data_IF_864927732809
#
_entry.id   IF_864927732809
#
_cell.length_a   1.000
_cell.length_b   1.000
_cell.length_c   1.000
_cell.angle_alpha   90.00
_cell.angle_beta   90.00
_cell.angle_gamma   90.00
#
_symmetry.space_group_name_H-M   'P 1'
#
loop_
_entity.id
_entity.type
_entity.pdbx_description
1 polymer ?
2 non-polymer ?
3 non-polymer ?
4 water ?
#
# COMPACT_ATOMS: atom_id res chain seq x y z
N UNK A 16 -10.23 -7.77 23.29
CA UNK A 16 -9.93 -8.04 21.89
C UNK A 16 -8.46 -7.72 21.56
N UNK A 17 -7.91 -8.39 20.55
CA UNK A 17 -6.48 -8.39 20.28
C UNK A 17 -6.09 -7.22 19.38
N UNK A 18 -5.13 -6.42 19.83
CA UNK A 18 -4.57 -5.34 19.02
C UNK A 18 -3.27 -5.71 18.30
N UNK A 19 -2.79 -6.93 18.45
CA UNK A 19 -1.56 -7.33 17.78
C UNK A 19 -1.86 -7.84 16.37
N UNK A 20 -0.91 -7.67 15.48
CA UNK A 20 -0.89 -8.40 14.21
C UNK A 20 0.33 -9.29 14.24
N UNK A 21 0.22 -10.48 13.65
CA UNK A 21 1.25 -11.48 13.76
C UNK A 21 1.91 -11.72 12.42
N UNK A 22 3.15 -12.19 12.48
CA UNK A 22 3.94 -12.55 11.31
C UNK A 22 4.54 -13.91 11.54
N UNK A 23 4.35 -14.82 10.59
CA UNK A 23 5.00 -16.13 10.65
C UNK A 23 6.39 -15.97 10.05
N UNK A 24 7.40 -15.83 10.90
CA UNK A 24 8.77 -15.71 10.42
C UNK A 24 9.52 -17.02 10.54
N UNK A 25 8.80 -18.14 10.61
CA UNK A 25 9.40 -19.46 10.72
C UNK A 25 9.28 -20.30 9.47
N UNK A 26 8.18 -20.16 8.74
CA UNK A 26 7.92 -20.95 7.53
C UNK A 26 8.09 -20.01 6.35
N UNK A 27 9.32 -19.95 5.84
CA UNK A 27 9.76 -18.92 4.92
C UNK A 27 10.35 -19.53 3.68
N UNK A 28 10.38 -18.80 2.57
CA UNK A 28 11.17 -19.26 1.42
C UNK A 28 12.61 -19.52 1.87
N UNK A 29 13.25 -20.47 1.20
CA UNK A 29 14.62 -20.86 1.54
C UNK A 29 15.56 -19.66 1.61
N UNK A 30 15.40 -18.70 0.70
CA UNK A 30 16.33 -17.57 0.62
C UNK A 30 16.33 -16.73 1.91
N UNK A 31 15.24 -16.77 2.68
CA UNK A 31 15.19 -15.97 3.90
C UNK A 31 16.06 -16.52 5.02
N UNK A 32 16.67 -17.68 4.81
CA UNK A 32 17.45 -18.29 5.86
C UNK A 32 16.61 -18.51 7.09
N UNK A 33 17.22 -18.32 8.25
CA UNK A 33 16.55 -18.48 9.53
C UNK A 33 16.52 -17.13 10.23
N UNK A 34 15.32 -16.74 10.66
CA UNK A 34 15.08 -15.41 11.18
C UNK A 34 15.88 -15.15 12.45
N UNK A 35 16.47 -13.96 12.54
CA UNK A 35 17.06 -13.51 13.78
C UNK A 35 16.20 -12.46 14.48
N UNK A 36 15.79 -11.41 13.76
CA UNK A 36 14.95 -10.35 14.31
C UNK A 36 13.94 -9.94 13.25
N UNK A 37 12.83 -9.36 13.71
CA UNK A 37 11.68 -9.09 12.84
C UNK A 37 11.28 -7.64 13.01
N UNK A 38 10.88 -6.99 11.92
CA UNK A 38 10.47 -5.60 11.93
C UNK A 38 9.17 -5.42 11.16
N UNK A 39 8.41 -4.39 11.53
CA UNK A 39 7.13 -4.10 10.92
C UNK A 39 7.07 -2.63 10.53
N UNK A 40 7.07 -2.37 9.23
CA UNK A 40 6.97 -1.01 8.69
C UNK A 40 5.52 -0.76 8.31
N UNK A 41 4.82 0.03 9.11
CA UNK A 41 3.38 0.22 8.97
C UNK A 41 3.12 1.67 8.60
N UNK A 42 2.26 1.91 7.60
CA UNK A 42 1.94 3.27 7.21
C UNK A 42 0.47 3.36 6.80
N UNK A 43 0.00 4.59 6.73
CA UNK A 43 -1.40 4.89 6.47
C UNK A 43 -1.63 5.02 4.97
N UNK A 44 -2.77 4.50 4.50
CA UNK A 44 -3.14 4.62 3.10
C UNK A 44 -4.32 5.58 2.91
N UNK A 45 -5.32 5.51 3.76
CA UNK A 45 -6.45 6.40 3.62
C UNK A 45 -7.20 6.46 4.94
N UNK A 46 -7.82 7.61 5.20
CA UNK A 46 -8.60 7.78 6.41
C UNK A 46 -7.81 7.90 7.69
N UNK A 47 -6.49 8.06 7.61
CA UNK A 47 -5.67 8.24 8.80
C UNK A 47 -4.34 8.86 8.38
N UNK A 48 -3.58 9.31 9.38
CA UNK A 48 -2.21 9.78 9.16
C UNK A 48 -1.30 9.22 10.23
N UNK A 49 -0.22 8.58 9.80
CA UNK A 49 0.76 8.08 10.75
C UNK A 49 2.12 8.67 10.43
N UNK A 50 2.93 8.92 11.44
CA UNK A 50 4.30 9.38 11.19
C UNK A 50 5.13 8.26 10.59
N UNK A 51 6.19 8.63 9.90
CA UNK A 51 7.08 7.67 9.27
C UNK A 51 7.99 7.06 10.33
N UNK A 52 7.91 5.74 10.47
CA UNK A 52 8.93 5.09 11.29
C UNK A 52 10.16 4.76 10.44
N UNK A 53 11.26 4.46 11.15
CA UNK A 53 12.60 4.18 10.63
C UNK A 53 12.74 2.73 10.23
N UNK A 54 13.04 2.46 8.97
CA UNK A 54 13.31 1.08 8.52
C UNK A 54 14.15 0.32 9.56
N UNK A 55 13.56 -0.70 10.17
CA UNK A 55 14.27 -1.64 11.06
C UNK A 55 14.82 -0.96 12.28
N UNK A 56 14.14 0.11 12.71
CA UNK A 56 14.48 0.79 13.94
C UNK A 56 13.72 0.22 15.12
N UNK A 57 14.06 0.76 16.29
CA UNK A 57 13.42 0.45 17.56
C UNK A 57 11.90 0.37 17.44
N UNK A 58 11.30 1.39 16.82
CA UNK A 58 9.85 1.47 16.78
C UNK A 58 9.25 0.33 15.96
N UNK A 59 10.01 -0.22 15.02
CA UNK A 59 9.47 -1.26 14.14
C UNK A 59 9.69 -2.67 14.66
N UNK A 60 10.51 -2.84 15.69
CA UNK A 60 10.97 -4.18 16.06
C UNK A 60 9.85 -4.96 16.72
N UNK A 61 9.67 -6.18 16.28
CA UNK A 61 8.64 -7.09 16.80
C UNK A 61 9.25 -8.07 17.79
N UNK A 62 8.41 -8.56 18.71
CA UNK A 62 8.82 -9.58 19.66
C UNK A 62 8.17 -10.91 19.30
N UNK A 63 8.85 -12.00 19.67
CA UNK A 63 8.40 -13.36 19.40
C UNK A 63 7.43 -13.79 20.50
N UNK A 64 6.25 -14.27 20.11
CA UNK A 64 5.33 -14.86 21.09
C UNK A 64 5.77 -16.29 21.37
N UNK A 65 6.27 -16.54 22.58
CA UNK A 65 6.82 -17.86 22.87
C UNK A 65 5.76 -18.95 22.76
N UNK A 66 4.51 -18.64 23.12
CA UNK A 66 3.45 -19.65 23.04
C UNK A 66 3.33 -20.21 21.63
N UNK A 67 3.24 -19.34 20.62
CA UNK A 67 2.98 -19.77 19.25
C UNK A 67 4.22 -19.80 18.38
N UNK A 68 5.27 -19.07 18.73
CA UNK A 68 6.40 -18.91 17.85
C UNK A 68 6.25 -17.78 16.85
N UNK A 69 5.09 -17.14 16.78
CA UNK A 69 4.84 -16.02 15.88
C UNK A 69 5.46 -14.74 16.42
N UNK A 70 5.93 -13.89 15.50
CA UNK A 70 6.30 -12.54 15.90
C UNK A 70 5.06 -11.66 15.90
N UNK A 71 5.09 -10.55 16.65
CA UNK A 71 3.92 -9.69 16.63
C UNK A 71 4.31 -8.23 16.72
N UNK A 72 3.41 -7.39 16.21
CA UNK A 72 3.53 -5.95 16.31
C UNK A 72 2.22 -5.44 16.91
N UNK A 73 2.30 -4.72 18.02
CA UNK A 73 1.11 -4.29 18.75
C UNK A 73 0.68 -2.92 18.24
N UNK A 74 -0.42 -2.89 17.48
CA UNK A 74 -0.85 -1.60 16.91
C UNK A 74 -1.24 -0.60 17.98
N UNK A 75 -1.61 -1.05 19.18
CA UNK A 75 -1.96 -0.11 20.24
C UNK A 75 -0.78 0.75 20.70
N UNK A 76 0.45 0.38 20.33
CA UNK A 76 1.63 1.13 20.72
C UNK A 76 2.06 2.13 19.67
N UNK A 77 1.26 2.35 18.62
CA UNK A 77 1.58 3.36 17.62
C UNK A 77 1.48 4.75 18.23
N UNK A 78 2.37 5.65 17.78
CA UNK A 78 2.42 7.02 18.25
C UNK A 78 2.20 7.98 17.09
N UNK A 79 1.52 9.09 17.36
CA UNK A 79 1.30 10.13 16.36
C UNK A 79 2.51 11.06 16.27
N UNK A 80 2.44 12.02 15.35
CA UNK A 80 3.57 12.93 15.14
C UNK A 80 4.03 13.58 16.44
N UNK A 81 3.08 13.98 17.29
CA UNK A 81 3.43 14.67 18.53
C UNK A 81 4.05 13.74 19.58
N UNK A 82 4.25 12.47 19.26
CA UNK A 82 4.72 11.51 20.24
C UNK A 82 3.66 10.94 21.16
N UNK A 83 2.43 11.43 21.07
CA UNK A 83 1.34 10.89 21.87
C UNK A 83 0.83 9.58 21.28
N UNK A 84 0.16 8.79 22.13
CA UNK A 84 -0.38 7.52 21.68
C UNK A 84 -1.49 7.75 20.67
N UNK A 85 -1.42 7.02 19.55
CA UNK A 85 -2.32 7.24 18.43
C UNK A 85 -3.73 6.73 18.71
N UNK A 86 -3.88 5.74 19.57
CA UNK A 86 -5.16 5.11 19.78
C UNK A 86 -5.48 3.98 18.82
N UNK A 87 -4.48 3.35 18.20
CA UNK A 87 -4.69 2.16 17.39
C UNK A 87 -5.17 2.45 15.98
N UNK A 88 -5.55 1.39 15.29
CA UNK A 88 -6.09 1.53 13.95
C UNK A 88 -7.50 2.11 14.03
N UNK A 89 -7.86 2.95 13.06
CA UNK A 89 -9.17 3.56 13.05
C UNK A 89 -10.14 2.76 12.17
N UNK A 90 -11.41 2.82 12.54
CA UNK A 90 -12.46 2.44 11.61
C UNK A 90 -12.36 3.34 10.38
N UNK A 91 -12.81 2.81 9.24
CA UNK A 91 -12.84 3.58 8.01
C UNK A 91 -11.46 4.05 7.57
N UNK A 92 -10.40 3.35 7.97
CA UNK A 92 -9.06 3.70 7.52
C UNK A 92 -8.39 2.50 6.86
N UNK A 93 -7.55 2.78 5.87
CA UNK A 93 -6.72 1.77 5.22
C UNK A 93 -5.27 2.01 5.58
N UNK A 94 -4.54 0.91 5.82
CA UNK A 94 -3.12 0.92 6.12
C UNK A 94 -2.40 -0.08 5.23
N UNK A 95 -1.08 -0.11 5.35
CA UNK A 95 -0.31 -1.16 4.70
C UNK A 95 0.93 -1.42 5.53
N UNK A 96 1.51 -2.61 5.38
CA UNK A 96 2.70 -2.97 6.13
C UNK A 96 3.68 -3.69 5.22
N UNK A 97 4.96 -3.57 5.57
CA UNK A 97 6.01 -4.45 5.11
C UNK A 97 6.58 -5.11 6.36
N UNK A 98 6.60 -6.43 6.38
CA UNK A 98 7.34 -7.13 7.41
C UNK A 98 8.73 -7.43 6.86
N UNK A 99 9.76 -7.08 7.62
CA UNK A 99 11.12 -7.42 7.24
C UNK A 99 11.77 -8.25 8.35
N UNK A 100 12.79 -9.01 7.95
CA UNK A 100 13.61 -9.77 8.88
C UNK A 100 15.07 -9.42 8.65
N UNK A 101 15.86 -9.61 9.69
CA UNK A 101 17.30 -9.79 9.55
C UNK A 101 17.59 -11.23 9.97
N UNK A 102 18.21 -12.00 9.07
CA UNK A 102 18.41 -13.42 9.32
C UNK A 102 19.65 -13.64 10.20
N UNK A 103 19.88 -14.90 10.57
CA UNK A 103 21.01 -15.19 11.47
C UNK A 103 22.36 -14.90 10.86
N UNK A 104 22.48 -14.67 9.55
CA UNK A 104 23.76 -14.23 9.01
C UNK A 104 23.77 -12.74 8.69
N UNK A 105 22.75 -12.01 9.16
CA UNK A 105 22.66 -10.55 9.09
C UNK A 105 22.25 -10.05 7.70
N UNK A 106 21.56 -10.87 6.93
CA UNK A 106 21.02 -10.40 5.66
C UNK A 106 19.58 -9.95 5.85
N UNK A 107 19.22 -8.83 5.25
CA UNK A 107 17.85 -8.32 5.34
C UNK A 107 16.94 -9.00 4.32
N UNK A 108 15.68 -9.20 4.71
CA UNK A 108 14.64 -9.73 3.82
C UNK A 108 13.34 -8.98 4.10
N UNK A 109 12.43 -8.94 3.12
CA UNK A 109 11.16 -8.23 3.36
C UNK A 109 10.02 -8.79 2.50
N UNK A 110 8.81 -8.74 3.05
CA UNK A 110 7.64 -9.06 2.25
C UNK A 110 7.38 -7.94 1.23
N UNK A 111 6.44 -8.22 0.32
CA UNK A 111 5.77 -7.17 -0.43
C UNK A 111 4.98 -6.27 0.52
N UNK A 112 4.44 -5.17 -0.02
CA UNK A 112 3.50 -4.37 0.74
C UNK A 112 2.21 -5.17 0.91
N UNK A 113 1.67 -5.23 2.13
CA UNK A 113 0.44 -5.95 2.41
C UNK A 113 -0.57 -4.96 3.01
N UNK A 114 -1.80 -4.98 2.49
CA UNK A 114 -2.78 -4.07 3.05
C UNK A 114 -3.24 -4.55 4.41
N UNK A 115 -3.80 -3.62 5.17
CA UNK A 115 -4.05 -3.82 6.59
C UNK A 115 -5.23 -2.93 6.97
N UNK A 116 -6.17 -3.50 7.74
CA UNK A 116 -7.29 -2.77 8.29
C UNK A 116 -7.66 -3.35 9.62
N UNK A 117 -8.55 -2.67 10.34
CA UNK A 117 -8.96 -3.15 11.65
C UNK A 117 -9.42 -4.61 11.65
N UNK A 118 -10.10 -5.13 10.64
CA UNK A 118 -10.51 -6.55 10.70
C UNK A 118 -9.33 -7.52 10.73
N UNK A 119 -8.12 -7.07 10.40
CA UNK A 119 -6.94 -7.92 10.44
C UNK A 119 -6.35 -8.07 11.84
N UNK A 120 -6.80 -7.27 12.81
CA UNK A 120 -6.23 -7.34 14.15
C UNK A 120 -6.40 -8.74 14.69
N UNK A 121 -5.33 -9.29 15.26
CA UNK A 121 -5.35 -10.66 15.74
C UNK A 121 -5.04 -11.72 14.69
N UNK A 122 -4.89 -11.34 13.43
CA UNK A 122 -4.64 -12.27 12.33
C UNK A 122 -3.14 -12.33 12.04
N UNK A 123 -2.76 -13.23 11.14
CA UNK A 123 -1.35 -13.52 10.89
C UNK A 123 -0.99 -13.37 9.42
N UNK A 124 0.13 -12.71 9.16
CA UNK A 124 0.70 -12.66 7.82
C UNK A 124 1.70 -13.80 7.68
N UNK A 125 1.62 -14.48 6.52
CA UNK A 125 2.54 -15.56 6.20
C UNK A 125 3.00 -15.39 4.76
N UNK A 126 4.19 -15.91 4.46
CA UNK A 126 4.68 -15.98 3.08
C UNK A 126 4.03 -17.12 2.33
N UNK A 127 3.48 -16.81 1.16
CA UNK A 127 2.74 -17.81 0.40
C UNK A 127 3.64 -18.66 -0.48
N UNK A 128 4.89 -18.25 -0.65
CA UNK A 128 5.75 -18.85 -1.64
C UNK A 128 5.64 -18.22 -3.01
N UNK A 129 4.59 -17.42 -3.25
CA UNK A 129 4.44 -16.76 -4.53
C UNK A 129 5.15 -15.42 -4.55
N UNK A 130 4.98 -14.70 -5.66
CA UNK A 130 5.53 -13.35 -5.79
C UNK A 130 4.49 -12.39 -6.35
N UNK A 131 4.81 -11.10 -6.30
CA UNK A 131 4.05 -10.06 -6.98
C UNK A 131 5.03 -9.16 -7.69
N UNK A 132 4.50 -8.41 -8.65
CA UNK A 132 5.29 -7.49 -9.44
C UNK A 132 5.78 -6.33 -8.56
N UNK A 133 7.08 -6.05 -8.62
CA UNK A 133 7.62 -4.86 -7.97
C UNK A 133 7.12 -3.60 -8.68
N UNK A 134 6.65 -2.61 -7.92
CA UNK A 134 6.04 -1.43 -8.55
C UNK A 134 7.08 -0.47 -9.13
N UNK A 135 8.35 -0.60 -8.75
CA UNK A 135 9.39 0.28 -9.27
C UNK A 135 10.08 -0.30 -10.49
N UNK A 136 10.06 -1.62 -10.65
CA UNK A 136 10.84 -2.26 -11.71
C UNK A 136 10.12 -3.56 -12.06
N UNK A 137 9.39 -3.55 -13.18
CA UNK A 137 8.55 -4.67 -13.58
C UNK A 137 9.36 -5.90 -13.96
N UNK A 138 10.68 -5.79 -14.09
CA UNK A 138 11.47 -7.00 -14.26
C UNK A 138 11.81 -7.68 -12.95
N UNK A 139 11.38 -7.11 -11.82
CA UNK A 139 11.69 -7.66 -10.50
C UNK A 139 10.41 -8.07 -9.78
N UNK A 140 10.56 -8.99 -8.82
CA UNK A 140 9.47 -9.52 -8.01
C UNK A 140 9.66 -9.16 -6.54
N UNK A 141 8.56 -9.06 -5.81
CA UNK A 141 8.56 -9.05 -4.35
C UNK A 141 7.98 -10.37 -3.85
N UNK A 142 8.38 -10.77 -2.65
CA UNK A 142 7.83 -11.98 -2.04
C UNK A 142 6.36 -11.76 -1.63
N UNK A 143 5.47 -12.61 -2.11
CA UNK A 143 4.06 -12.47 -1.74
C UNK A 143 3.82 -12.93 -0.31
N UNK A 144 3.03 -12.14 0.42
CA UNK A 144 2.57 -12.46 1.77
C UNK A 144 1.12 -12.03 1.91
N UNK A 145 0.37 -12.75 2.73
CA UNK A 145 -1.01 -12.34 2.93
C UNK A 145 -1.49 -12.88 4.26
N UNK A 146 -2.77 -12.58 4.56
CA UNK A 146 -3.38 -12.90 5.83
C UNK A 146 -3.95 -14.30 5.82
N UNK A 147 -3.84 -14.97 6.96
CA UNK A 147 -4.41 -16.29 7.11
C UNK A 147 -5.92 -16.28 7.01
N UNK A 148 -6.58 -15.36 7.74
CA UNK A 148 -8.05 -15.35 7.78
C UNK A 148 -8.70 -14.17 7.08
N UNK A 149 -7.93 -13.21 6.59
CA UNK A 149 -8.49 -12.01 5.99
C UNK A 149 -8.08 -11.83 4.53
N UNK A 150 -7.59 -12.90 3.87
CA UNK A 150 -7.00 -12.71 2.54
C UNK A 150 -8.05 -12.29 1.51
N UNK A 151 -9.32 -12.54 1.77
CA UNK A 151 -10.34 -12.12 0.80
C UNK A 151 -10.39 -10.60 0.66
N UNK A 152 -10.11 -9.86 1.73
CA UNK A 152 -10.27 -8.41 1.70
C UNK A 152 -8.98 -7.63 1.87
N UNK A 153 -7.95 -8.22 2.44
CA UNK A 153 -6.65 -7.60 2.59
C UNK A 153 -5.59 -8.57 2.08
N UNK A 154 -4.45 -8.02 1.68
CA UNK A 154 -3.43 -8.84 1.08
C UNK A 154 -2.41 -7.98 0.37
N UNK A 155 -1.58 -8.62 -0.47
CA UNK A 155 -0.62 -7.86 -1.28
C UNK A 155 -1.27 -6.62 -1.87
N UNK A 156 -0.57 -5.50 -1.75
CA UNK A 156 -1.12 -4.19 -2.07
C UNK A 156 -1.19 -4.04 -3.59
N UNK A 157 -2.39 -4.11 -4.16
CA UNK A 157 -2.52 -3.79 -5.57
C UNK A 157 -2.21 -2.31 -5.75
N UNK A 158 -1.48 -2.00 -6.82
CA UNK A 158 -1.03 -0.64 -7.08
C UNK A 158 -1.06 -0.33 -8.58
N UNK A 159 -1.21 0.95 -8.89
CA UNK A 159 -1.08 1.45 -10.25
C UNK A 159 0.28 2.14 -10.33
N UNK A 160 1.13 1.69 -11.24
CA UNK A 160 2.54 2.07 -11.21
C UNK A 160 2.81 3.29 -12.09
N UNK A 161 4.04 3.82 -11.96
CA UNK A 161 4.48 4.94 -12.76
C UNK A 161 4.43 4.66 -14.24
N UNK A 162 4.44 3.39 -14.65
CA UNK A 162 4.31 3.04 -16.05
C UNK A 162 2.87 2.68 -16.43
N UNK A 163 1.92 2.87 -15.53
CA UNK A 163 0.54 2.54 -15.84
C UNK A 163 0.18 1.07 -15.70
N UNK A 164 1.02 0.27 -15.04
CA UNK A 164 0.70 -1.11 -14.72
C UNK A 164 -0.26 -1.18 -13.53
N UNK A 165 -1.10 -2.21 -13.54
CA UNK A 165 -1.95 -2.54 -12.40
C UNK A 165 -1.46 -3.86 -11.84
N UNK A 166 -0.87 -3.83 -10.65
CA UNK A 166 -0.30 -5.03 -10.05
C UNK A 166 -1.35 -5.84 -9.29
N UNK A 167 -1.04 -7.12 -9.10
CA UNK A 167 -1.93 -8.06 -8.44
C UNK A 167 -2.10 -7.72 -6.95
N UNK A 168 -3.30 -7.92 -6.41
CA UNK A 168 -3.49 -7.88 -4.99
C UNK A 168 -4.84 -7.30 -4.63
N UNK A 169 -4.97 -6.86 -3.39
CA UNK A 169 -6.21 -6.28 -2.89
C UNK A 169 -6.17 -4.77 -2.92
N UNK A 170 -7.30 -4.17 -3.14
CA UNK A 170 -7.37 -2.73 -3.19
C UNK A 170 -7.75 -2.19 -1.83
N UNK A 171 -7.55 -0.89 -1.59
CA UNK A 171 -7.95 -0.33 -0.30
C UNK A 171 -9.45 -0.38 -0.16
N UNK A 172 -9.90 -0.38 1.08
CA UNK A 172 -11.31 -0.56 1.38
C UNK A 172 -12.05 0.77 1.35
N UNK A 173 -11.44 1.82 1.89
CA UNK A 173 -12.13 3.09 2.07
C UNK A 173 -11.71 4.13 1.06
N UNK A 174 -11.20 3.69 -0.08
CA UNK A 174 -10.76 4.51 -1.18
C UNK A 174 -11.32 3.88 -2.43
N UNK A 175 -12.07 4.64 -3.23
CA UNK A 175 -12.83 4.05 -4.32
C UNK A 175 -11.93 3.72 -5.51
N UNK A 176 -12.45 2.86 -6.38
CA UNK A 176 -11.65 2.45 -7.53
C UNK A 176 -11.39 3.64 -8.44
N UNK A 177 -12.37 4.54 -8.57
CA UNK A 177 -12.15 5.74 -9.36
C UNK A 177 -11.14 6.67 -8.70
N UNK A 178 -11.17 6.78 -7.37
CA UNK A 178 -10.23 7.65 -6.68
C UNK A 178 -8.81 7.11 -6.81
N UNK A 179 -8.65 5.80 -6.83
CA UNK A 179 -7.32 5.23 -6.98
C UNK A 179 -6.74 5.53 -8.37
N UNK A 180 -7.57 5.42 -9.41
CA UNK A 180 -7.12 5.77 -10.77
C UNK A 180 -6.74 7.24 -10.84
N UNK A 181 -7.52 8.12 -10.20
CA UNK A 181 -7.22 9.54 -10.24
C UNK A 181 -5.91 9.84 -9.51
N UNK A 182 -5.68 9.18 -8.37
CA UNK A 182 -4.40 9.29 -7.69
C UNK A 182 -3.23 8.91 -8.60
N UNK A 183 -3.40 7.84 -9.36
CA UNK A 183 -2.34 7.41 -10.28
C UNK A 183 -2.06 8.47 -11.34
N UNK A 184 -3.13 9.04 -11.92
CA UNK A 184 -2.92 10.13 -12.88
C UNK A 184 -2.19 11.29 -12.21
N UNK A 185 -2.62 11.65 -11.00
CA UNK A 185 -1.99 12.76 -10.29
C UNK A 185 -0.49 12.51 -10.10
N UNK A 186 -0.12 11.30 -9.67
CA UNK A 186 1.27 11.02 -9.37
C UNK A 186 2.14 10.89 -10.60
N UNK A 187 1.60 10.37 -11.70
CA UNK A 187 2.42 9.84 -12.79
C UNK A 187 2.16 10.43 -14.16
N UNK A 188 1.01 11.06 -14.39
CA UNK A 188 0.61 11.40 -15.76
C UNK A 188 1.58 12.40 -16.39
N UNK A 189 1.98 13.42 -15.64
CA UNK A 189 2.87 14.43 -16.20
C UNK A 189 4.29 13.89 -16.35
N UNK A 190 4.78 13.16 -15.34
CA UNK A 190 6.18 12.74 -15.38
C UNK A 190 6.42 11.54 -16.30
N UNK A 191 5.38 10.78 -16.63
CA UNK A 191 5.48 9.63 -17.51
C UNK A 191 4.48 9.77 -18.65
N UNK A 192 4.54 10.87 -19.40
CA UNK A 192 3.49 11.12 -20.41
C UNK A 192 3.34 9.99 -21.36
N UNK A 193 4.40 9.25 -21.59
CA UNK A 193 4.32 8.33 -22.69
C UNK A 193 3.70 7.00 -22.30
N UNK A 194 3.61 6.75 -21.00
CA UNK A 194 2.91 5.60 -20.47
C UNK A 194 1.47 5.93 -20.09
N UNK A 195 1.18 7.20 -19.83
CA UNK A 195 -0.17 7.65 -19.48
C UNK A 195 -0.83 8.29 -20.70
N UNK A 196 -1.23 7.44 -21.61
CA UNK A 196 -1.95 7.79 -22.82
C UNK A 196 -3.41 7.44 -22.65
N UNK A 197 -4.29 8.04 -23.46
CA UNK A 197 -5.72 7.75 -23.31
C UNK A 197 -6.04 6.26 -23.32
N UNK A 198 -5.32 5.48 -24.11
CA UNK A 198 -5.63 4.06 -24.19
C UNK A 198 -5.10 3.28 -22.99
N UNK A 199 -3.93 3.65 -22.46
CA UNK A 199 -3.48 2.98 -21.23
C UNK A 199 -4.36 3.37 -20.05
N UNK A 200 -4.66 4.65 -19.91
CA UNK A 200 -5.58 5.08 -18.85
C UNK A 200 -6.91 4.37 -19.02
N UNK A 201 -7.38 4.25 -20.26
CA UNK A 201 -8.59 3.48 -20.53
C UNK A 201 -8.47 2.06 -20.00
N UNK A 202 -7.36 1.38 -20.25
CA UNK A 202 -7.20 0.03 -19.73
C UNK A 202 -7.05 0.02 -18.21
N UNK A 203 -6.45 1.06 -17.64
CA UNK A 203 -6.33 1.12 -16.18
C UNK A 203 -7.71 1.11 -15.55
N UNK A 204 -8.64 1.96 -16.03
CA UNK A 204 -9.98 1.98 -15.48
C UNK A 204 -10.67 0.63 -15.62
N UNK A 205 -10.48 -0.04 -16.76
CA UNK A 205 -11.16 -1.32 -17.00
C UNK A 205 -10.67 -2.39 -16.04
N UNK A 206 -9.35 -2.48 -15.87
CA UNK A 206 -8.81 -3.50 -14.97
C UNK A 206 -9.14 -3.19 -13.51
N UNK A 207 -9.14 -1.90 -13.15
CA UNK A 207 -9.44 -1.49 -11.78
C UNK A 207 -10.93 -1.28 -11.54
N UNK A 208 -11.75 -1.29 -12.59
CA UNK A 208 -13.21 -1.14 -12.45
C UNK A 208 -13.57 0.28 -12.02
N UNK A 209 -13.07 1.27 -12.75
CA UNK A 209 -13.40 2.67 -12.49
C UNK A 209 -14.00 3.28 -13.74
N UNK A 210 -15.13 3.95 -13.59
CA UNK A 210 -15.74 4.60 -14.73
C UNK A 210 -15.02 5.91 -15.01
N UNK A 211 -14.60 6.17 -16.25
CA UNK A 211 -13.76 7.37 -16.51
C UNK A 211 -14.37 8.65 -15.95
N UNK A 212 -15.66 8.87 -16.16
CA UNK A 212 -16.29 10.07 -15.61
C UNK A 212 -16.17 10.11 -14.10
N UNK A 213 -16.32 8.96 -13.44
CA UNK A 213 -16.14 8.92 -11.99
C UNK A 213 -14.70 9.30 -11.62
N UNK A 214 -13.73 8.81 -12.40
CA UNK A 214 -12.35 9.18 -12.14
C UNK A 214 -12.17 10.69 -12.27
N UNK A 215 -12.70 11.26 -13.36
CA UNK A 215 -12.58 12.70 -13.58
C UNK A 215 -13.17 13.47 -12.39
N UNK A 216 -14.39 13.13 -12.00
CA UNK A 216 -15.00 13.83 -10.87
C UNK A 216 -14.19 13.63 -9.60
N UNK A 217 -13.70 12.41 -9.36
CA UNK A 217 -12.87 12.17 -8.18
C UNK A 217 -11.62 13.04 -8.23
N UNK A 218 -10.92 13.03 -9.36
CA UNK A 218 -9.75 13.89 -9.55
C UNK A 218 -10.05 15.33 -9.17
N UNK A 219 -11.08 15.93 -9.78
CA UNK A 219 -11.41 17.31 -9.48
C UNK A 219 -11.58 17.54 -7.99
N UNK A 220 -12.17 16.57 -7.29
CA UNK A 220 -12.42 16.75 -5.85
C UNK A 220 -11.15 16.58 -5.04
N UNK A 221 -10.44 15.46 -5.23
CA UNK A 221 -9.28 15.16 -4.40
C UNK A 221 -8.13 16.12 -4.59
N UNK A 222 -8.04 16.79 -5.73
CA UNK A 222 -6.91 17.65 -6.06
C UNK A 222 -7.38 19.07 -6.38
N UNK A 223 -8.34 19.58 -5.61
CA UNK A 223 -8.74 20.97 -5.79
C UNK A 223 -7.65 21.92 -5.35
N UNK A 224 -7.02 21.64 -4.20
CA UNK A 224 -5.89 22.45 -3.73
C UNK A 224 -4.80 22.50 -4.79
N UNK A 225 -4.50 21.34 -5.39
CA UNK A 225 -3.37 21.24 -6.29
C UNK A 225 -3.65 21.82 -7.67
N UNK A 226 -4.86 21.60 -8.20
CA UNK A 226 -5.21 22.19 -9.49
C UNK A 226 -5.25 23.71 -9.44
N UNK A 227 -5.38 24.30 -8.25
CA UNK A 227 -5.61 25.74 -8.12
C UNK A 227 -4.57 26.56 -8.88
N UNK A 228 -3.29 26.28 -8.65
CA UNK A 228 -2.21 26.97 -9.34
C UNK A 228 -1.25 25.93 -9.88
N UNK A 229 -0.85 26.01 -11.16
CA UNK A 229 0.10 25.03 -11.69
C UNK A 229 1.50 25.20 -11.13
N UNK A 230 1.96 26.44 -10.95
CA UNK A 230 3.33 26.68 -10.52
C UNK A 230 3.65 25.93 -9.23
N UNK A 231 2.67 25.74 -8.36
CA UNK A 231 2.92 25.03 -7.12
C UNK A 231 3.04 23.52 -7.34
N UNK A 232 2.26 22.95 -8.25
CA UNK A 232 2.28 21.52 -8.53
C UNK A 232 2.39 21.28 -10.03
N UNK A 233 3.60 21.39 -10.58
CA UNK A 233 3.76 21.10 -12.02
C UNK A 233 3.43 19.66 -12.37
N UNK A 234 3.68 18.70 -11.47
CA UNK A 234 3.43 17.29 -11.73
C UNK A 234 1.97 16.90 -11.61
N UNK A 235 1.09 17.84 -11.28
CA UNK A 235 -0.34 17.58 -11.24
C UNK A 235 -0.96 17.99 -12.57
N UNK A 236 -1.47 17.01 -13.31
CA UNK A 236 -2.09 17.28 -14.59
C UNK A 236 -3.34 18.13 -14.42
N UNK A 237 -3.49 19.23 -15.18
CA UNK A 237 -4.74 20.00 -15.12
C UNK A 237 -5.91 19.20 -15.65
N UNK A 238 -7.11 19.66 -15.33
CA UNK A 238 -8.32 18.90 -15.68
C UNK A 238 -8.42 18.67 -17.18
N UNK A 239 -8.09 19.69 -17.99
CA UNK A 239 -8.09 19.50 -19.45
C UNK A 239 -7.22 18.31 -19.85
N UNK A 240 -6.06 18.17 -19.21
CA UNK A 240 -5.25 16.98 -19.44
C UNK A 240 -5.99 15.72 -19.02
N UNK A 241 -6.70 15.79 -17.89
CA UNK A 241 -7.32 14.60 -17.33
C UNK A 241 -8.50 14.16 -18.18
N UNK A 242 -9.37 15.11 -18.56
CA UNK A 242 -10.50 14.76 -19.40
C UNK A 242 -10.04 13.99 -20.63
N UNK A 243 -9.06 14.56 -21.34
CA UNK A 243 -8.58 13.93 -22.58
C UNK A 243 -8.02 12.53 -22.29
N UNK A 244 -7.24 12.39 -21.21
CA UNK A 244 -6.69 11.08 -20.88
C UNK A 244 -7.79 10.06 -20.59
N UNK A 245 -8.90 10.52 -20.01
CA UNK A 245 -10.03 9.67 -19.72
C UNK A 245 -11.02 9.57 -20.87
N UNK A 246 -10.83 10.36 -21.93
CA UNK A 246 -11.80 10.43 -23.00
C UNK A 246 -13.12 11.06 -22.61
N UNK A 247 -13.16 11.83 -21.53
CA UNK A 247 -14.40 12.34 -21.00
C UNK A 247 -14.65 13.75 -21.52
N UNK A 248 -15.86 14.25 -21.24
CA UNK A 248 -16.29 15.60 -21.61
C UNK A 248 -16.82 16.26 -20.35
N UNK A 249 -16.03 17.11 -19.67
CA UNK A 249 -16.56 17.80 -18.49
C UNK A 249 -17.82 18.60 -18.79
N UNK A 250 -18.11 18.86 -20.06
CA UNK A 250 -19.39 19.43 -20.48
C UNK A 250 -20.58 18.61 -19.95
#
# INVERSE_FOLDING_TARGET
HHHHHHENLYFQGEETDTKIYFDASNLPAEWGTTKTVYCHLYAVAGDDLPETSWQGKAEKCKKDTATGLYYFDTAKLKSADGTNHGGLKDNADYAVIFSTIDTKSQSHQTCNVTLGKPCLGDTIYLTGGTVENTEDSSKRDFAATWKNNSDNYGPKAAITSLGHVTEGRFPIYLSRAEMVAQAIFNWAVKNPKNYTPETVADICAQVEAEPMDVYNAYAEMYATELADPAAYPDCAPLTTVATLLGVDPSG
#
